data_IF_516747789389
#
_entry.id   IF_516747789389
#
_cell.length_a   1.000
_cell.length_b   1.000
_cell.length_c   1.000
_cell.angle_alpha   90.00
_cell.angle_beta   90.00
_cell.angle_gamma   90.00
#
_symmetry.space_group_name_H-M   'P 1'
#
loop_
_entity.id
_entity.type
_entity.pdbx_description
1 polymer ?
#
# COMPACT_ATOMS: atom_id res chain seq x y z
N UNK A 1 3.63 68.98 -16.92
CA UNK A 1 5.16 68.53 -15.99
C UNK A 1 4.79 67.53 -15.04
N UNK A 2 5.66 66.12 -14.97
CA UNK A 2 7.00 65.16 -15.71
C UNK A 2 6.68 64.13 -15.84
N UNK A 3 7.18 63.31 -16.43
CA UNK A 3 7.40 61.66 -16.56
C UNK A 3 7.95 61.08 -15.89
N UNK A 4 7.65 59.71 -15.94
CA UNK A 4 8.07 58.11 -15.52
C UNK A 4 9.28 58.05 -14.77
N UNK A 5 9.68 57.29 -14.12
CA UNK A 5 10.53 55.83 -14.02
C UNK A 5 10.05 55.10 -12.96
N UNK A 6 9.96 54.03 -12.95
CA UNK A 6 10.93 52.99 -13.53
C UNK A 6 11.59 52.21 -12.26
N UNK A 7 11.69 51.04 -11.69
CA UNK A 7 12.68 49.88 -11.80
C UNK A 7 13.42 50.01 -10.06
N UNK A 8 12.70 49.54 -9.33
CA UNK A 8 14.05 48.16 -8.75
C UNK A 8 13.74 47.03 -8.61
N UNK A 9 14.51 45.86 -8.91
CA UNK A 9 14.48 44.58 -9.04
C UNK A 9 14.86 44.14 -7.08
N UNK A 10 14.45 43.16 -6.83
CA UNK A 10 15.31 42.21 -5.79
C UNK A 10 14.48 41.39 -5.51
N UNK A 11 14.95 39.97 -6.31
CA UNK A 11 14.76 38.27 -6.17
C UNK A 11 16.15 37.60 -5.01
N UNK A 12 16.06 37.58 -4.24
CA UNK A 12 17.29 36.30 -3.95
C UNK A 12 17.02 34.74 -4.38
N UNK A 13 18.39 34.53 -5.26
CA UNK A 13 18.40 33.32 -5.84
C UNK A 13 19.03 32.79 -4.61
N UNK A 14 18.14 31.62 -4.26
CA UNK A 14 19.05 30.26 -3.17
C UNK A 14 19.30 29.09 -5.00
N UNK A 15 20.53 29.05 -4.57
CA UNK A 15 21.28 28.03 -5.41
C UNK A 15 20.69 26.51 -4.50
N UNK A 16 19.78 26.10 -6.06
CA UNK A 16 19.46 24.48 -5.92
C UNK A 16 20.79 23.57 -5.39
N UNK A 17 21.01 23.12 -4.42
CA UNK A 17 22.09 22.06 -3.66
C UNK A 17 21.88 20.79 -4.69
N UNK A 18 22.43 20.15 -5.63
CA UNK A 18 22.19 18.92 -6.34
C UNK A 18 22.76 17.96 -4.92
N UNK A 19 21.47 17.13 -4.66
CA UNK A 19 22.18 16.17 -3.56
C UNK A 19 22.00 14.47 -4.55
N UNK A 20 23.25 13.69 -4.33
CA UNK A 20 23.73 12.53 -5.67
C UNK A 20 22.65 11.73 -5.17
N UNK A 21 21.97 11.28 -6.51
CA UNK A 21 21.18 9.72 -6.28
C UNK A 21 21.84 9.16 -6.62
N UNK A 22 21.84 8.08 -5.59
CA UNK A 22 21.88 6.68 -5.10
C UNK A 22 20.89 6.00 -5.50
N UNK A 23 21.51 5.32 -7.01
CA UNK A 23 20.86 4.29 -7.45
C UNK A 23 20.88 2.91 -6.60
N UNK A 24 19.50 2.71 -6.42
CA UNK A 24 19.52 1.03 -5.71
C UNK A 24 19.54 0.29 -6.71
N UNK A 25 20.26 -1.01 -7.27
CA UNK A 25 20.17 -1.79 -7.99
C UNK A 25 19.24 -2.83 -6.86
N UNK A 26 18.16 -3.26 -7.71
CA UNK A 26 17.10 -4.00 -6.79
C UNK A 26 18.20 -5.53 -7.90
N UNK A 27 18.53 -6.48 -7.04
CA UNK A 27 18.88 -7.54 -7.70
C UNK A 27 17.27 -9.10 -7.76
N UNK A 28 16.59 -9.26 -8.80
CA UNK A 28 16.18 -9.89 -8.60
C UNK A 28 16.44 -11.30 -8.62
N UNK A 29 16.04 -12.21 -7.66
CA UNK A 29 16.44 -13.77 -7.83
C UNK A 29 15.08 -14.30 -7.85
N UNK A 30 15.87 -15.05 -8.87
CA UNK A 30 14.99 -16.35 -9.46
C UNK A 30 14.85 -17.34 -8.93
N UNK A 31 14.28 -17.50 -8.71
CA UNK A 31 14.28 -18.99 -7.46
C UNK A 31 13.45 -20.48 -8.54
N UNK A 32 14.46 -20.42 -8.70
CA UNK A 32 14.31 -21.90 -10.16
C UNK A 32 13.48 -22.85 -9.50
N UNK A 33 11.99 -23.63 -9.93
CA UNK A 33 11.47 -24.55 -9.43
C UNK A 33 12.24 -25.67 -10.12
N UNK A 34 12.45 -27.11 -8.95
CA UNK A 34 13.27 -27.90 -9.83
C UNK A 34 11.99 -28.86 -9.81
N UNK A 35 11.47 -29.47 -10.83
CA UNK A 35 10.35 -30.71 -11.02
C UNK A 35 11.23 -31.32 -11.89
N UNK A 36 10.56 -32.54 -11.32
CA UNK A 36 10.99 -34.07 -11.86
C UNK A 36 12.08 -35.26 -11.15
N UNK A 37 11.86 -36.22 -10.55
CA UNK A 37 11.17 -37.43 -11.10
C UNK A 37 12.45 -38.59 -11.30
N UNK A 38 12.38 -39.48 -11.21
CA UNK A 38 12.77 -41.00 -11.54
C UNK A 38 14.18 -41.32 -10.38
N UNK A 39 14.16 -42.78 -10.19
CA UNK A 39 15.68 -43.50 -10.05
C UNK A 39 15.14 -44.34 -9.04
N UNK A 40 13.90 -45.76 -9.45
CA UNK A 40 14.29 -46.97 -9.39
C UNK A 40 15.50 -47.50 -10.08
N UNK A 41 16.78 -47.83 -9.38
CA UNK A 41 16.26 -49.62 -10.23
C UNK A 41 16.60 -50.55 -8.64
N UNK A 42 15.87 -51.80 -8.65
CA UNK A 42 16.08 -52.99 -9.08
C UNK A 42 17.13 -53.40 -7.99
N UNK A 43 16.71 -54.60 -7.52
CA UNK A 43 17.53 -56.12 -7.18
C UNK A 43 19.34 -56.33 -6.63
N UNK A 44 19.51 -57.30 -5.93
CA UNK A 44 19.32 -58.56 -5.63
C UNK A 44 19.86 -58.85 -4.14
N UNK A 45 18.76 -60.31 -3.62
CA UNK A 45 19.19 -61.54 -3.47
C UNK A 45 19.86 -62.02 -2.27
N UNK A 46 19.46 -62.92 -1.43
CA UNK A 46 19.64 -64.16 -0.78
C UNK A 46 18.61 -64.60 -0.31
N UNK A 47 18.58 -65.98 -1.12
CA UNK A 47 18.92 -67.16 -0.25
C UNK A 47 18.36 -67.86 0.92
N UNK A 48 17.97 -68.61 1.56
CA UNK A 48 17.64 -69.91 0.96
C UNK A 48 16.77 -70.87 1.77
N UNK A 49 16.11 -71.87 1.55
CA UNK A 49 15.54 -72.86 2.08
C UNK A 49 14.42 -72.87 3.28
N UNK A 50 13.42 -73.95 2.85
CA UNK A 50 12.98 -74.93 3.76
C UNK A 50 11.63 -74.55 4.60
N UNK A 51 10.52 -75.05 4.29
CA UNK A 51 9.91 -76.15 5.28
C UNK A 51 8.31 -75.21 5.75
N UNK A 52 7.29 -76.07 5.02
CA UNK A 52 6.06 -76.07 6.07
C UNK A 52 5.63 -75.32 6.54
N UNK A 53 4.11 -75.15 6.54
CA UNK A 53 2.62 -75.36 7.30
C UNK A 53 2.70 -74.58 8.60
N UNK A 54 2.06 -73.78 8.60
CA UNK A 54 0.92 -73.12 9.60
C UNK A 54 1.43 -71.98 10.18
N UNK A 55 0.72 -70.98 10.51
CA UNK A 55 0.59 -69.69 11.74
C UNK A 55 2.25 -69.04 11.61
N UNK A 56 1.77 -67.43 11.66
CA UNK A 56 0.13 -66.65 12.85
C UNK A 56 0.48 -65.59 12.26
N UNK A 57 -0.56 -64.75 12.23
CA UNK A 57 -0.79 -63.60 12.83
C UNK A 57 0.01 -63.12 13.63
N UNK A 58 0.74 -61.53 13.55
CA UNK A 58 1.33 -60.62 14.45
C UNK A 58 1.53 -58.96 13.86
N UNK A 59 0.57 -58.83 14.27
CA UNK A 59 0.45 -57.40 14.45
C UNK A 59 1.50 -56.68 15.02
N UNK A 60 2.02 -55.57 14.02
CA UNK A 60 3.06 -54.82 15.06
C UNK A 60 2.55 -53.08 14.78
N UNK A 61 1.91 -52.69 15.24
CA UNK A 61 1.26 -51.25 15.71
C UNK A 61 2.72 -50.52 15.52
N UNK A 62 2.34 -49.29 15.22
CA UNK A 62 3.68 -48.15 15.20
C UNK A 62 3.27 -47.10 15.07
N UNK A 63 2.44 -46.26 16.18
CA UNK A 63 1.69 -45.23 16.07
C UNK A 63 3.03 -44.13 16.33
N UNK A 64 3.27 -43.32 15.01
CA UNK A 64 3.79 -42.05 15.61
C UNK A 64 3.01 -40.92 15.18
N UNK A 65 3.33 -40.48 16.98
CA UNK A 65 2.26 -39.17 16.96
C UNK A 65 2.95 -37.87 16.02
N UNK A 66 2.26 -37.00 15.37
CA UNK A 66 2.61 -36.46 14.71
C UNK A 66 2.42 -35.27 15.56
N UNK A 67 3.37 -34.43 15.75
CA UNK A 67 3.22 -32.99 17.06
C UNK A 67 3.13 -32.12 15.74
N UNK A 68 2.01 -31.32 15.30
CA UNK A 68 1.63 -30.41 14.60
C UNK A 68 1.94 -29.02 15.37
N UNK A 69 3.15 -28.57 15.01
CA UNK A 69 3.79 -27.18 15.45
C UNK A 69 3.01 -26.60 14.58
N UNK A 70 1.68 -25.50 15.42
CA UNK A 70 0.84 -24.74 15.01
C UNK A 70 2.03 -23.50 14.93
N UNK A 71 2.68 -23.64 14.27
CA UNK A 71 2.86 -21.55 13.76
C UNK A 71 1.82 -20.87 14.03
N UNK A 72 1.56 -20.16 14.51
CA UNK A 72 0.23 -19.06 14.71
C UNK A 72 1.64 -17.72 14.41
N UNK A 73 1.46 -17.17 13.15
CA UNK A 73 2.08 -16.23 12.49
C UNK A 73 1.32 -14.98 13.21
N UNK A 74 1.91 -14.59 14.60
CA UNK A 74 1.41 -13.19 14.94
C UNK A 74 1.84 -12.76 13.40
N UNK A 75 0.70 -12.03 12.97
CA UNK A 75 1.22 -10.74 11.79
C UNK A 75 1.88 -9.71 12.54
N UNK A 76 2.92 -9.53 12.16
CA UNK A 76 3.64 -8.36 12.72
C UNK A 76 3.37 -7.22 11.79
N UNK A 77 2.06 -6.12 12.76
CA UNK A 77 1.53 -4.68 11.92
C UNK A 77 3.02 -3.84 11.77
N UNK A 78 2.99 -3.84 10.64
CA UNK A 78 4.60 -3.16 9.81
C UNK A 78 4.09 -1.81 10.22
N UNK A 79 4.88 -1.25 11.12
CA UNK A 79 4.31 0.53 11.62
C UNK A 79 4.60 1.22 9.70
N UNK A 80 3.99 1.61 10.19
CA UNK A 80 3.68 2.66 8.81
C UNK A 80 3.27 1.92 7.27
N UNK A 81 2.64 1.24 7.29
CA UNK A 81 2.06 0.19 6.04
C UNK A 81 1.19 1.41 6.14
N UNK A 82 0.01 1.34 4.56
CA UNK A 82 -1.40 2.09 4.23
C UNK A 82 -1.98 0.64 4.90
N UNK A 83 -3.05 1.40 5.76
CA UNK A 83 -4.24 0.60 6.48
C UNK A 83 -5.73 0.79 5.98
N UNK A 84 -6.05 -0.02 5.18
CA UNK A 84 -7.53 -0.07 4.75
C UNK A 84 -8.55 0.52 5.56
N UNK A 85 -9.44 2.05 5.40
CA UNK A 85 -10.20 2.15 6.21
C UNK A 85 -11.49 1.33 5.99
N UNK A 86 -11.85 0.59 7.09
CA UNK A 86 -12.93 -0.03 7.24
C UNK A 86 -14.41 0.55 7.09
N UNK A 87 -14.18 1.56 8.08
CA UNK A 87 -15.42 2.56 8.28
C UNK A 87 -15.65 4.03 8.28
N UNK A 88 -15.91 4.43 7.46
CA UNK A 88 -15.87 6.27 6.92
C UNK A 88 -16.41 6.98 8.29
N UNK A 89 -15.48 7.30 9.27
CA UNK A 89 -15.67 7.93 10.37
C UNK A 89 -15.78 9.71 10.14
N UNK A 90 -16.45 10.37 10.95
CA UNK A 90 -16.86 11.75 10.48
C UNK A 90 -15.56 12.57 10.20
N UNK A 91 -14.59 11.90 10.57
CA UNK A 91 -13.22 12.27 10.70
C UNK A 91 -12.64 12.63 9.16
N UNK A 92 -13.03 11.61 8.62
CA UNK A 92 -12.46 10.53 7.35
C UNK A 92 -13.26 11.66 6.02
N UNK A 93 -14.67 11.70 6.86
CA UNK A 93 -15.20 12.48 5.19
C UNK A 93 -14.54 13.93 5.46
N UNK A 94 -14.49 14.61 6.85
CA UNK A 94 -13.92 15.91 7.07
C UNK A 94 -12.70 16.40 6.18
N UNK A 95 -12.04 15.29 6.35
CA UNK A 95 -10.08 15.45 5.63
C UNK A 95 -10.96 15.07 4.21
N UNK A 96 -11.31 14.44 3.58
CA UNK A 96 -12.21 14.41 2.05
C UNK A 96 -12.81 15.73 1.94
N UNK A 97 -13.43 16.41 2.50
CA UNK A 97 -14.63 17.54 1.78
C UNK A 97 -13.07 18.76 2.07
N UNK A 98 -12.25 18.74 3.73
CA UNK A 98 -11.18 19.60 3.43
C UNK A 98 -10.63 19.97 2.13
N UNK A 99 -10.32 18.30 1.53
CA UNK A 99 -8.86 18.16 0.51
C UNK A 99 -10.02 18.77 -0.77
N UNK A 100 -11.59 18.44 -0.98
CA UNK A 100 -11.69 19.32 -2.48
C UNK A 100 -11.93 20.93 -2.03
N UNK A 101 -12.26 21.51 -0.66
CA UNK A 101 -12.16 22.57 -0.55
C UNK A 101 -10.89 23.39 -1.15
N UNK A 102 -9.78 22.83 -0.46
CA UNK A 102 -7.93 23.37 -0.35
C UNK A 102 -7.83 23.32 -2.31
N UNK A 103 -8.48 22.07 -2.78
CA UNK A 103 -8.36 22.09 -4.49
C UNK A 103 -9.26 23.53 -4.93
N UNK A 104 -10.27 23.82 -4.73
CA UNK A 104 -11.07 24.40 -5.13
C UNK A 104 -10.28 26.21 -4.91
N UNK A 105 -9.90 25.95 -4.09
CA UNK A 105 -9.37 27.59 -3.75
C UNK A 105 -7.86 27.31 -4.35
N UNK A 106 -7.03 26.27 -4.54
CA UNK A 106 -5.94 26.24 -5.57
C UNK A 106 -5.85 26.83 -6.82
N UNK A 107 -7.46 26.03 -7.44
CA UNK A 107 -7.28 26.20 -8.79
C UNK A 107 -8.47 27.00 -9.30
N UNK A 108 -9.65 27.73 -8.49
CA UNK A 108 -10.70 28.35 -8.65
C UNK A 108 -11.96 27.60 -9.36
N UNK A 109 -11.67 26.22 -8.98
CA UNK A 109 -12.60 24.65 -9.35
C UNK A 109 -13.98 25.55 -8.10
N UNK A 110 -14.90 25.09 -8.95
CA UNK A 110 -16.30 24.70 -7.81
C UNK A 110 -16.87 23.10 -7.67
N UNK A 111 -15.79 22.38 -7.57
CA UNK A 111 -16.76 21.22 -7.20
C UNK A 111 -17.33 21.04 -5.61
N UNK A 112 -17.97 20.30 -5.71
CA UNK A 112 -18.93 20.24 -4.56
C UNK A 112 -18.32 18.63 -4.10
N UNK A 113 -18.33 18.24 -2.71
CA UNK A 113 -17.74 16.80 -2.20
C UNK A 113 -19.06 16.02 -1.86
N UNK A 114 -19.31 15.22 -1.97
CA UNK A 114 -20.36 14.20 -2.04
C UNK A 114 -19.95 13.06 -1.10
N UNK A 115 -18.66 12.94 -0.87
CA UNK A 115 -18.77 11.71 0.43
C UNK A 115 -17.31 10.98 -0.08
N UNK A 116 -16.67 10.34 0.61
CA UNK A 116 -15.38 9.21 0.72
C UNK A 116 -16.25 8.00 0.61
N UNK A 117 -15.38 7.44 -0.93
CA UNK A 117 -15.87 5.66 -1.37
C UNK A 117 -15.27 4.93 -0.22
N UNK A 118 -13.86 5.60 -0.51
CA UNK A 118 -12.45 4.30 0.01
C UNK A 118 -11.48 4.60 0.63
N UNK A 119 -10.35 4.52 0.97
CA UNK A 119 -9.38 4.97 0.81
C UNK A 119 -8.54 4.22 2.30
N UNK A 120 -6.98 4.99 2.85
CA UNK A 120 -6.13 4.15 3.37
C UNK A 120 -5.43 5.16 3.94
N UNK A 121 -5.13 4.89 5.00
CA UNK A 121 -4.62 5.58 6.50
C UNK A 121 -3.54 4.95 6.19
N UNK A 122 -2.02 5.98 6.66
CA UNK A 122 -0.87 5.83 7.42
C UNK A 122 -0.30 6.46 8.09
N UNK A 123 0.08 6.30 9.19
CA UNK A 123 0.52 6.65 11.06
C UNK A 123 2.17 6.68 10.29
N UNK A 124 2.53 8.05 10.09
CA UNK A 124 4.12 8.24 10.06
C UNK A 124 4.00 9.60 11.56
N UNK A 125 4.93 10.85 11.25
CA UNK A 125 4.69 11.76 12.15
C UNK A 125 3.57 12.53 11.60
N UNK A 126 2.71 11.92 12.05
CA UNK A 126 1.42 12.50 11.30
C UNK A 126 0.40 11.38 10.86
N UNK A 127 -0.38 11.62 10.09
CA UNK A 127 -1.09 10.56 9.65
C UNK A 127 -1.45 10.97 7.38
N UNK A 128 -0.57 10.08 6.83
CA UNK A 128 -1.51 10.15 5.48
C UNK A 128 -2.43 9.37 4.76
N UNK A 129 -3.51 10.22 4.29
CA UNK A 129 -4.34 9.66 3.58
C UNK A 129 -4.43 9.73 2.60
N UNK A 130 -5.34 8.35 2.07
CA UNK A 130 -5.13 8.32 0.53
C UNK A 130 -6.48 7.88 0.22
N UNK A 131 -7.77 9.20 -0.39
CA UNK A 131 -9.04 8.51 -0.28
C UNK A 131 -9.57 8.66 -1.73
N UNK A 132 -10.32 8.04 -2.11
CA UNK A 132 -11.12 7.91 -3.25
C UNK A 132 -12.39 9.13 -2.60
N UNK A 133 -12.91 9.72 -3.29
CA UNK A 133 -13.53 11.22 -3.19
C UNK A 133 -14.76 11.39 -4.61
N UNK A 134 -15.69 11.14 -4.42
CA UNK A 134 -16.54 11.58 -5.06
C UNK A 134 -17.11 13.08 -4.95
N UNK A 135 -17.54 13.76 -6.24
CA UNK A 135 -17.55 14.93 -6.02
C UNK A 135 -18.57 15.40 -7.43
N UNK A 136 -19.05 16.20 -7.12
CA UNK A 136 -19.92 16.82 -8.29
C UNK A 136 -19.64 18.17 -8.84
N UNK A 137 -19.36 18.62 -10.08
CA UNK A 137 -18.53 20.03 -10.95
C UNK A 137 -19.58 20.60 -10.65
N UNK A 138 -19.64 22.18 -10.99
CA UNK A 138 -21.02 22.80 -11.34
C UNK A 138 -21.72 22.27 -12.34
N UNK A 139 -23.02 23.32 -12.65
CA UNK A 139 -24.05 23.14 -13.43
C UNK A 139 -23.19 23.43 -15.11
N UNK A 140 -22.29 24.45 -15.18
CA UNK A 140 -21.58 24.95 -16.71
C UNK A 140 -20.10 24.10 -16.84
N UNK A 141 -20.37 23.13 -15.97
CA UNK A 141 -18.60 22.13 -15.58
C UNK A 141 -19.16 20.69 -15.31
N UNK A 142 -20.37 19.93 -15.56
CA UNK A 142 -20.51 19.27 -15.43
C UNK A 142 -19.32 17.62 -15.48
N UNK A 143 -18.51 18.12 -16.26
CA UNK A 143 -17.66 17.16 -16.86
C UNK A 143 -16.31 16.73 -16.00
N UNK A 144 -16.48 17.80 -15.07
CA UNK A 144 -15.58 17.82 -13.86
C UNK A 144 -15.90 16.75 -12.10
N UNK A 145 -17.60 16.53 -12.51
CA UNK A 145 -17.95 15.64 -11.51
C UNK A 145 -17.48 14.20 -11.69
N UNK A 146 -17.23 13.34 -10.59
CA UNK A 146 -16.92 11.95 -10.70
C UNK A 146 -16.09 11.88 -9.77
N UNK A 147 -15.31 10.17 -9.61
CA UNK A 147 -14.58 10.13 -8.43
C UNK A 147 -12.69 10.65 -8.52
N UNK A 148 -12.19 11.09 -7.63
CA UNK A 148 -11.07 11.32 -7.68
C UNK A 148 -10.51 11.08 -6.95
N UNK A 149 -8.79 10.54 -7.07
CA UNK A 149 -7.77 10.25 -5.87
C UNK A 149 -7.23 11.36 -5.36
N UNK A 150 -7.10 11.65 -4.03
CA UNK A 150 -6.66 12.99 -3.31
C UNK A 150 -6.00 11.74 -2.06
N UNK A 151 -4.43 12.94 -1.83
CA UNK A 151 -3.16 12.54 -0.85
C UNK A 151 -3.43 13.85 -0.03
N UNK A 152 -3.73 13.78 1.45
CA UNK A 152 -3.91 14.49 2.51
C UNK A 152 -2.86 14.21 3.34
N UNK A 153 -1.93 15.30 3.54
CA UNK A 153 -0.91 14.87 4.98
C UNK A 153 -1.88 15.38 6.13
N UNK A 154 -1.86 14.92 7.18
CA UNK A 154 -2.49 15.39 8.44
C UNK A 154 -1.22 15.60 9.42
N UNK A 155 -0.92 16.37 9.59
CA UNK A 155 0.82 16.51 10.45
C UNK A 155 -0.18 16.06 12.35
N UNK A 156 0.46 16.08 12.90
CA UNK A 156 0.23 15.97 14.67
C UNK A 156 -0.30 17.23 15.44
N UNK A 157 -0.68 16.99 16.06
CA UNK A 157 -1.45 18.55 16.77
C UNK A 157 -0.84 19.72 16.99
N UNK A 158 0.76 18.61 18.11
CA UNK A 158 1.82 19.53 17.92
C UNK A 158 2.54 19.77 17.14
N UNK A 159 2.60 19.86 15.75
CA UNK A 159 3.61 20.76 14.46
C UNK A 159 2.88 21.85 14.67
N UNK A 160 4.29 22.57 13.99
CA UNK A 160 4.05 23.84 13.43
C UNK A 160 2.82 24.11 11.86
N UNK A 161 3.05 22.91 11.62
CA UNK A 161 3.05 22.64 10.01
C UNK A 161 1.58 22.50 10.08
N UNK A 162 0.37 22.78 8.77
CA UNK A 162 -1.07 23.18 8.72
C UNK A 162 -0.99 21.72 7.29
N UNK A 163 -2.43 20.95 7.61
CA UNK A 163 -2.79 19.37 6.93
C UNK A 163 -2.21 20.22 5.39
N UNK A 164 -2.36 19.70 4.55
CA UNK A 164 -1.37 19.75 3.37
C UNK A 164 -2.14 18.88 2.41
N UNK A 165 -2.87 19.31 0.91
CA UNK A 165 -3.19 18.43 0.33
C UNK A 165 -1.78 18.15 -1.09
N UNK A 166 -1.84 16.93 -0.75
CA UNK A 166 -0.30 16.50 -1.44
C UNK A 166 -0.80 15.87 -3.16
N UNK A 167 -1.82 15.44 -3.27
CA UNK A 167 -2.43 14.91 -4.67
C UNK A 167 -3.70 15.43 -4.85
N UNK A 168 -4.54 15.94 -5.84
CA UNK A 168 -5.91 15.57 -6.19
C UNK A 168 -5.98 15.34 -7.33
N UNK A 169 -6.42 14.35 -7.71
CA UNK A 169 -6.10 13.45 -9.58
C UNK A 169 -7.78 12.78 -10.04
N UNK A 170 -7.91 13.26 -10.95
CA UNK A 170 -9.31 12.47 -11.81
C UNK A 170 -9.21 11.01 -11.80
N UNK A 171 -9.69 9.93 -11.50
CA UNK A 171 -9.82 9.26 -11.62
C UNK A 171 -10.61 8.96 -13.09
N UNK A 172 -10.02 7.90 -14.04
CA UNK A 172 -10.69 7.66 -15.40
C UNK A 172 -10.99 6.10 -14.79
N UNK A 173 -12.63 5.94 -14.72
CA UNK A 173 -13.65 4.91 -14.73
C UNK A 173 -13.35 3.76 -16.36
#
# INVERSE_FOLDING_TARGET
MAFLLTNTLCIPGMQVAAVPRRSLLVARATAARSSEHRGEPAVSSSGDSSGGRRRAMMLLAAATTVTAVSSSARAAQKVGACEDIKTMSPYVEEIGNWAVTAFNELTDEKLKFRGVVRGCKQVVAGTNYELDVETEGPASASYLSGSYLVKVFDPLPSSTEGRQLKKFVKVLL
#
